data_IF_955980154544
#
_entry.id   IF_955980154544
#
_cell.length_a   1.000
_cell.length_b   1.000
_cell.length_c   1.000
_cell.angle_alpha   90.00
_cell.angle_beta   90.00
_cell.angle_gamma   90.00
#
_symmetry.space_group_name_H-M   'P 1'
#
loop_
_entity.id
_entity.type
_entity.pdbx_description
1 polymer ?
#
# COMPACT_ATOMS: atom_id res chain seq x y z
N UNK A 1 28.08 -0.76 -1.18
CA UNK A 1 26.99 -0.97 -0.41
C UNK A 1 27.07 -1.60 1.30
N UNK A 2 28.06 -2.33 1.25
CA UNK A 2 28.55 -2.63 2.60
C UNK A 2 29.21 -1.51 3.57
N UNK A 3 30.11 -0.31 3.02
CA UNK A 3 30.30 0.47 3.93
C UNK A 3 29.28 1.09 3.96
N UNK A 4 28.09 1.33 3.66
CA UNK A 4 27.32 2.16 3.86
C UNK A 4 26.31 1.84 5.35
N UNK A 5 26.18 0.47 5.05
CA UNK A 5 25.75 -0.47 6.23
C UNK A 5 26.86 -0.18 7.40
N UNK A 6 27.51 -0.13 7.62
CA UNK A 6 28.42 0.18 8.69
C UNK A 6 29.13 1.63 9.24
N UNK A 7 28.37 2.41 8.06
CA UNK A 7 28.22 3.59 8.48
C UNK A 7 27.25 3.99 9.14
N UNK A 8 25.91 3.40 8.66
CA UNK A 8 24.87 3.77 9.85
C UNK A 8 24.90 2.89 10.69
N UNK A 9 25.11 1.62 11.05
CA UNK A 9 25.57 1.67 12.15
C UNK A 9 26.64 1.81 13.56
N UNK A 10 27.65 2.85 13.07
CA UNK A 10 28.25 3.48 13.88
C UNK A 10 27.65 5.02 14.23
N UNK A 11 26.96 5.44 13.65
CA UNK A 11 25.81 6.82 13.37
C UNK A 11 24.87 6.86 14.02
N UNK A 12 24.07 5.47 14.15
CA UNK A 12 22.60 5.47 14.55
C UNK A 12 22.55 4.51 15.46
N UNK A 13 22.47 4.81 16.47
CA UNK A 13 22.80 3.69 17.90
C UNK A 13 21.30 2.59 17.70
N UNK A 14 20.11 3.42 17.36
CA UNK A 14 18.91 2.99 17.87
C UNK A 14 18.48 2.57 16.47
N UNK A 15 18.28 0.85 16.61
CA UNK A 15 17.69 -0.11 16.06
C UNK A 15 16.87 0.57 14.82
N UNK A 16 15.54 1.20 15.76
CA UNK A 16 14.36 1.48 14.55
C UNK A 16 15.24 2.87 13.32
N UNK A 17 15.69 3.49 13.80
CA UNK A 17 16.10 4.85 13.34
C UNK A 17 17.11 4.38 11.85
N UNK A 18 17.87 3.61 12.52
CA UNK A 18 18.97 2.59 11.85
C UNK A 18 18.18 1.86 10.72
N UNK A 19 17.04 1.09 10.57
CA UNK A 19 16.24 0.73 10.37
C UNK A 19 15.94 1.67 9.28
N UNK A 20 14.99 2.44 9.51
CA UNK A 20 14.43 3.98 8.85
C UNK A 20 15.39 4.16 7.86
N UNK A 21 16.73 4.60 8.32
CA UNK A 21 18.00 4.99 7.60
C UNK A 21 18.31 4.35 6.51
N UNK A 22 18.31 2.84 6.38
CA UNK A 22 18.28 1.68 5.81
C UNK A 22 17.27 2.19 4.46
N UNK A 23 16.14 2.16 5.21
CA UNK A 23 14.88 2.15 3.94
C UNK A 23 15.37 3.35 3.38
N UNK A 24 15.36 3.97 3.51
CA UNK A 24 14.91 5.75 3.37
C UNK A 24 16.43 5.81 2.16
N UNK A 25 17.75 5.19 2.27
CA UNK A 25 18.73 5.29 1.66
C UNK A 25 18.42 4.76 0.53
N UNK A 26 17.69 3.55 0.51
CA UNK A 26 17.44 2.85 -0.59
C UNK A 26 16.43 3.46 -1.44
N UNK A 27 15.00 4.03 -0.72
CA UNK A 27 14.21 4.51 -1.64
C UNK A 27 14.60 5.72 -2.15
N UNK A 28 15.58 6.57 -1.21
CA UNK A 28 16.03 8.29 -2.08
C UNK A 28 17.03 7.97 -3.15
N UNK A 29 17.56 6.67 -3.02
CA UNK A 29 18.71 6.23 -3.97
C UNK A 29 18.79 5.43 -5.36
N UNK A 30 17.21 4.89 -4.93
CA UNK A 30 17.16 3.83 -6.30
C UNK A 30 16.10 4.73 -7.34
N UNK A 31 16.47 4.83 -8.63
CA UNK A 31 15.06 4.95 -9.37
C UNK A 31 14.46 3.45 -9.83
N UNK A 32 13.49 3.71 -9.94
CA UNK A 32 12.23 2.27 -10.45
C UNK A 32 12.61 2.37 -11.77
N UNK A 33 12.97 0.69 -12.44
CA UNK A 33 13.24 0.92 -13.86
C UNK A 33 12.06 0.24 -14.77
N UNK A 34 11.18 1.51 -14.74
CA UNK A 34 9.76 1.10 -15.37
C UNK A 34 9.63 0.70 -17.03
N UNK A 35 10.64 1.20 -17.44
CA UNK A 35 11.22 0.69 -18.80
C UNK A 35 11.01 -0.68 -18.97
N UNK A 36 11.99 -1.40 -18.08
CA UNK A 36 12.15 -3.07 -18.08
C UNK A 36 10.98 -3.35 -17.40
N UNK A 37 10.27 -3.13 -16.58
CA UNK A 37 9.09 -4.04 -15.87
C UNK A 37 7.81 -4.04 -17.43
N UNK A 38 7.89 -2.48 -17.40
CA UNK A 38 6.94 -2.57 -18.88
C UNK A 38 7.01 -3.85 -20.34
N UNK A 39 8.92 -4.06 -20.47
CA UNK A 39 9.63 -5.10 -21.30
C UNK A 39 8.92 -6.41 -20.67
N UNK A 40 8.81 -6.12 -19.87
CA UNK A 40 8.88 -7.68 -19.13
C UNK A 40 10.40 -8.51 -18.89
N UNK A 41 11.27 -7.89 -19.47
CA UNK A 41 12.77 -8.09 -19.16
C UNK A 41 13.92 -7.11 -18.11
N UNK A 42 14.39 -7.58 -17.59
CA UNK A 42 14.85 -7.13 -16.03
C UNK A 42 16.22 -7.42 -16.25
N UNK A 43 17.31 -5.96 -16.47
CA UNK A 43 18.85 -6.52 -15.69
C UNK A 43 19.29 -7.15 -14.51
N UNK A 44 20.30 -7.62 -14.10
CA UNK A 44 20.33 -8.46 -12.86
C UNK A 44 20.11 -7.39 -11.66
N UNK A 45 19.00 -8.26 -10.55
CA UNK A 45 18.36 -7.53 -9.32
C UNK A 45 19.45 -7.82 -8.14
N UNK A 46 20.27 -8.23 -8.58
CA UNK A 46 21.13 -8.60 -7.35
C UNK A 46 21.53 -6.91 -6.59
N UNK A 47 21.88 -7.23 -4.93
CA UNK A 47 22.18 -5.70 -4.56
C UNK A 47 23.35 -5.30 -5.04
N UNK A 48 24.40 -6.38 -5.55
CA UNK A 48 25.64 -5.04 -6.07
C UNK A 48 24.96 -4.19 -6.98
N UNK A 49 24.59 -4.89 -8.22
CA UNK A 49 24.42 -4.19 -9.32
C UNK A 49 23.95 -2.78 -9.21
N UNK A 50 22.44 -3.68 -8.20
CA UNK A 50 21.44 -1.82 -8.56
C UNK A 50 22.07 -0.93 -7.35
N UNK A 51 22.42 -1.24 -6.44
CA UNK A 51 23.46 -0.18 -5.55
C UNK A 51 24.85 0.43 -6.58
N UNK A 52 25.48 0.03 -7.30
CA UNK A 52 26.30 0.23 -8.79
C UNK A 52 24.97 1.43 -9.89
N UNK A 53 24.32 0.73 -10.21
CA UNK A 53 23.24 1.63 -11.42
C UNK A 53 22.43 2.45 -10.93
N UNK A 54 21.86 2.27 -9.52
CA UNK A 54 20.89 3.30 -9.04
C UNK A 54 19.97 3.03 -9.48
N UNK A 55 19.29 1.69 -10.12
CA UNK A 55 18.31 1.61 -11.23
C UNK A 55 18.03 0.02 -10.38
N UNK A 56 16.49 -0.18 -10.73
CA UNK A 56 16.13 -1.37 -10.37
C UNK A 56 14.79 -1.61 -10.14
N UNK A 57 13.88 -2.92 -9.89
CA UNK A 57 12.36 -3.23 -10.05
C UNK A 57 12.43 -3.81 -8.46
N UNK A 58 11.36 -3.96 -7.57
CA UNK A 58 11.04 -4.36 -6.44
C UNK A 58 12.16 -5.21 -6.09
N UNK A 59 12.49 -6.08 -6.44
CA UNK A 59 13.45 -7.19 -6.46
C UNK A 59 14.75 -6.75 -5.86
N UNK A 60 15.46 -5.91 -7.01
CA UNK A 60 16.35 -5.28 -6.66
C UNK A 60 16.44 -4.30 -5.27
N UNK A 61 15.59 -3.47 -5.45
CA UNK A 61 15.22 -2.90 -4.31
C UNK A 61 14.86 -3.52 -2.77
N UNK A 62 14.38 -4.33 -2.29
CA UNK A 62 14.15 -5.63 -1.53
C UNK A 62 15.53 -6.04 -0.90
N UNK A 63 16.64 -6.89 -2.43
CA UNK A 63 17.98 -7.18 -1.94
C UNK A 63 18.66 -6.19 -1.33
N UNK A 64 18.27 -5.00 -2.02
CA UNK A 64 19.33 -4.06 -1.43
C UNK A 64 19.44 -3.38 0.03
N UNK A 65 17.70 -3.35 0.03
CA UNK A 65 17.69 -3.19 1.91
C UNK A 65 18.13 -3.93 2.43
N UNK A 66 18.10 -5.52 1.93
CA UNK A 66 18.63 -6.52 2.55
C UNK A 66 19.99 -6.61 2.62
N UNK A 67 20.95 -6.51 2.03
CA UNK A 67 22.12 -5.84 2.06
C UNK A 67 22.80 -5.15 2.89
N UNK A 68 22.33 -3.83 3.10
CA UNK A 68 22.75 -2.81 3.50
C UNK A 68 21.81 -3.01 4.99
N UNK A 69 20.87 -3.29 4.93
CA UNK A 69 20.75 -3.35 6.34
C UNK A 69 21.49 -4.64 7.40
N UNK A 70 21.98 -5.70 6.33
CA UNK A 70 22.66 -7.03 7.19
C UNK A 70 24.13 -6.13 7.60
N UNK A 71 24.44 -5.35 6.71
CA UNK A 71 25.98 -4.93 7.32
C UNK A 71 25.55 -3.57 7.91
N UNK A 72 24.40 -3.56 8.42
CA UNK A 72 24.37 -2.61 9.24
C UNK A 72 24.20 -2.96 11.20
N UNK A 73 24.14 -4.82 11.05
CA UNK A 73 23.76 -5.09 11.96
C UNK A 73 22.21 -5.64 12.57
N UNK A 74 21.30 -5.34 11.36
CA UNK A 74 19.72 -5.53 11.03
C UNK A 74 19.63 -7.06 10.61
N UNK A 75 19.12 -7.84 11.40
CA UNK A 75 18.33 -9.03 10.83
C UNK A 75 17.27 -8.74 10.01
N UNK A 76 17.78 -8.71 8.46
CA UNK A 76 16.62 -8.84 7.38
C UNK A 76 16.33 -9.93 6.58
N UNK A 77 15.34 -10.34 6.48
CA UNK A 77 14.68 -11.02 5.39
C UNK A 77 14.03 -10.28 4.08
N UNK A 78 14.54 -11.15 2.92
CA UNK A 78 13.71 -10.75 1.66
C UNK A 78 12.48 -11.41 1.53
N UNK A 79 11.26 -10.74 1.19
CA UNK A 79 9.89 -11.49 1.17
C UNK A 79 9.49 -11.32 0.13
N UNK A 80 8.70 -12.70 -1.14
CA UNK A 80 7.79 -12.37 -2.02
C UNK A 80 7.11 -12.77 -2.00
N UNK A 81 5.83 -12.46 -3.07
CA UNK A 81 4.71 -12.67 -3.12
C UNK A 81 3.91 -11.62 -3.83
N UNK A 82 2.39 -11.65 -3.90
CA UNK A 82 1.84 -10.80 -4.79
C UNK A 82 1.38 -9.31 -4.16
N UNK A 83 1.54 -8.42 -5.00
CA UNK A 83 0.72 -7.38 -4.65
C UNK A 83 -0.49 -6.28 -5.53
N UNK A 84 -0.91 -5.94 -4.74
CA UNK A 84 -2.33 -5.68 -5.32
C UNK A 84 -2.27 -4.00 -5.53
N UNK A 85 -2.05 -3.79 -7.05
CA UNK A 85 -1.55 -2.06 -7.60
C UNK A 85 -2.61 -1.77 -8.05
N UNK A 86 -2.68 -0.02 -8.23
CA UNK A 86 -3.38 0.69 -8.61
C UNK A 86 -5.07 0.47 -7.75
N UNK A 87 -5.82 1.15 -8.10
CA UNK A 87 -7.12 0.82 -7.78
C UNK A 87 -7.69 -0.08 -8.83
N UNK A 88 -7.01 -1.06 -9.47
CA UNK A 88 -7.61 -2.49 -10.05
C UNK A 88 -8.30 -3.38 -9.16
N UNK A 89 -9.93 -4.22 -8.79
CA UNK A 89 -10.50 -4.34 -8.39
C UNK A 89 -10.81 -5.71 -8.72
N UNK A 90 -9.98 -6.30 -9.67
CA UNK A 90 -9.58 -7.57 -10.53
C UNK A 90 -8.20 -8.17 -9.80
N UNK A 91 -7.76 -9.53 -9.23
CA UNK A 91 -6.81 -9.73 -8.22
C UNK A 91 -5.83 -10.48 -9.41
N UNK A 92 -5.51 -8.84 -10.34
CA UNK A 92 -4.39 -9.52 -10.96
C UNK A 92 -2.84 -9.43 -9.64
N UNK A 93 -2.50 -10.24 -9.02
CA UNK A 93 -1.31 -10.07 -8.44
C UNK A 93 -0.37 -9.75 -9.16
N UNK A 94 0.49 -8.78 -9.02
CA UNK A 94 1.74 -8.77 -9.35
C UNK A 94 2.46 -8.97 -8.95
N UNK A 95 3.24 -10.20 -9.44
CA UNK A 95 4.72 -10.93 -8.46
C UNK A 95 5.78 -9.11 -7.31
N UNK A 96 5.69 -9.54 -6.12
CA UNK A 96 6.01 -8.41 -5.96
C UNK A 96 7.78 -8.99 -4.46
N UNK A 97 8.32 -7.79 -4.42
CA UNK A 97 9.33 -8.26 -3.40
C UNK A 97 9.35 -7.29 -2.72
N UNK A 98 9.79 -7.25 -1.19
CA UNK A 98 9.62 -6.42 -0.08
C UNK A 98 10.59 -6.74 1.35
N UNK A 99 10.72 -6.12 2.28
CA UNK A 99 11.25 -7.00 3.58
C UNK A 99 10.53 -7.16 4.86
N UNK A 100 11.00 -8.24 5.29
CA UNK A 100 10.85 -8.13 6.57
C UNK A 100 11.77 -7.59 7.97
N UNK A 101 11.56 -7.25 8.76
CA UNK A 101 13.05 -7.17 9.66
C UNK A 101 12.94 -6.92 11.09
N UNK A 102 13.42 -7.75 11.71
CA UNK A 102 13.60 -8.04 13.64
C UNK A 102 14.15 -6.35 14.03
N UNK A 103 12.96 -6.22 15.08
CA UNK A 103 13.68 -5.25 15.62
C UNK A 103 13.28 -5.17 17.02
N UNK A 104 13.79 -5.01 17.98
CA UNK A 104 13.32 -5.39 19.76
C UNK A 104 12.66 -6.90 19.96
N UNK A 105 12.94 -7.82 19.07
CA UNK A 105 12.64 -9.11 19.19
C UNK A 105 11.43 -9.46 18.47
N UNK A 106 10.74 -8.14 17.63
CA UNK A 106 9.61 -8.59 17.14
C UNK A 106 9.99 -8.13 15.12
N UNK A 107 8.99 -8.56 14.76
CA UNK A 107 8.94 -8.60 13.35
C UNK A 107 8.17 -7.39 12.50
N UNK A 108 8.92 -6.26 11.82
CA UNK A 108 8.17 -5.50 10.64
C UNK A 108 8.29 -5.54 9.63
N UNK A 109 7.02 -5.04 8.74
CA UNK A 109 7.21 -5.24 7.70
C UNK A 109 7.78 -3.56 6.91
N UNK A 110 8.55 -3.84 5.77
CA UNK A 110 8.85 -2.40 4.96
C UNK A 110 8.64 -2.73 3.48
N UNK A 111 8.54 -1.74 2.98
CA UNK A 111 8.64 -1.71 1.37
C UNK A 111 9.58 -0.27 0.83
N UNK A 112 10.70 -0.53 0.71
CA UNK A 112 11.22 1.12 0.48
C UNK A 112 11.05 1.07 -1.55
N UNK A 113 10.44 0.28 -2.40
CA UNK A 113 9.87 0.23 -3.38
C UNK A 113 8.44 1.17 -3.47
N UNK A 114 7.94 1.11 -3.18
CA UNK A 114 6.28 1.77 -3.23
C UNK A 114 6.60 3.56 -2.29
N UNK A 115 7.57 3.33 -1.48
CA UNK A 115 8.59 3.87 -0.92
C UNK A 115 9.14 5.32 -1.86
N UNK A 116 9.67 4.50 -2.58
CA UNK A 116 10.64 5.27 -3.37
C UNK A 116 9.41 6.05 -4.29
N UNK A 117 8.55 6.07 -4.98
CA UNK A 117 7.25 6.60 -6.00
C UNK A 117 6.62 6.04 -6.46
N UNK A 118 6.35 6.03 -7.75
CA UNK A 118 4.94 5.47 -8.66
C UNK A 118 5.30 5.41 -10.08
N UNK A 119 4.93 4.85 -11.10
CA UNK A 119 5.22 4.57 -11.82
C UNK A 119 3.70 4.49 -12.87
N UNK A 120 3.76 5.08 -14.07
CA UNK A 120 2.85 5.38 -15.05
C UNK A 120 3.51 5.13 -16.61
N UNK A 121 3.04 3.82 -17.05
CA UNK A 121 3.73 3.38 -17.83
C UNK A 121 5.28 3.14 -17.56
N UNK A 122 5.77 3.51 -18.68
CA UNK A 122 7.35 3.83 -18.82
C UNK A 122 7.92 4.80 -18.21
N UNK A 123 6.92 5.46 -17.23
CA UNK A 123 7.93 6.56 -16.89
C UNK A 123 7.87 6.41 -14.79
N UNK A 124 9.21 6.87 -14.88
CA UNK A 124 8.90 6.62 -12.87
C UNK A 124 8.74 7.94 -12.57
N UNK A 125 7.73 8.44 -11.42
CA UNK A 125 7.99 9.80 -10.73
C UNK A 125 8.49 9.86 -9.19
N UNK A 126 9.53 10.14 -9.13
CA UNK A 126 10.39 10.04 -7.49
C UNK A 126 9.13 10.67 -6.76
N UNK A 127 8.64 10.08 -5.45
CA UNK A 127 8.11 10.34 -4.50
C UNK A 127 7.90 9.87 -3.43
N UNK A 128 8.79 10.41 -2.43
CA UNK A 128 9.06 9.75 -1.30
C UNK A 128 7.92 9.53 -0.08
N UNK A 129 7.41 8.45 0.32
CA UNK A 129 6.38 8.06 1.26
C UNK A 129 6.67 6.57 2.30
N UNK A 130 6.53 7.32 3.78
CA UNK A 130 6.84 6.36 5.01
C UNK A 130 6.03 5.43 5.22
N UNK A 131 4.84 5.13 4.39
CA UNK A 131 3.40 4.70 4.50
C UNK A 131 3.66 2.92 4.56
N UNK A 132 4.68 2.80 3.64
CA UNK A 132 4.90 1.31 4.13
C UNK A 132 6.27 0.99 4.99
N UNK A 133 7.06 1.84 5.88
CA UNK A 133 7.76 1.39 6.73
C UNK A 133 7.25 1.58 8.05
N UNK A 134 7.80 -0.10 8.17
CA UNK A 134 7.06 -0.38 9.87
C UNK A 134 5.60 -0.63 10.02
N UNK A 135 4.89 -0.57 8.81
CA UNK A 135 3.39 -0.60 8.84
C UNK A 135 3.08 -1.52 9.52
N UNK A 136 1.94 -1.86 9.98
CA UNK A 136 0.69 -2.51 10.74
C UNK A 136 0.62 -3.29 9.89
N UNK A 137 0.87 -4.98 10.03
CA UNK A 137 0.61 -6.21 9.44
C UNK A 137 -0.79 -6.23 9.19
N UNK A 138 -1.92 -5.74 9.95
CA UNK A 138 -3.25 -5.44 8.87
C UNK A 138 -3.35 -4.78 7.78
N UNK A 139 -2.52 -3.62 7.72
CA UNK A 139 -2.49 -2.53 7.31
C UNK A 139 -1.52 -2.69 5.47
N UNK A 140 -0.11 -3.71 5.96
CA UNK A 140 0.86 -3.43 5.16
C UNK A 140 -0.22 -5.05 4.35
N UNK A 141 -0.61 -5.94 5.10
CA UNK A 141 -1.57 -7.43 4.24
C UNK A 141 -2.82 -6.84 2.98
N UNK A 142 -3.30 -5.74 3.64
CA UNK A 142 -4.38 -4.85 2.59
C UNK A 142 -3.56 -4.98 1.03
N UNK A 143 -2.15 -4.44 0.62
CA UNK A 143 -1.80 -5.06 -0.44
C UNK A 143 -0.47 -6.12 -0.94
N UNK A 144 -0.12 -6.23 0.32
CA UNK A 144 0.78 -7.54 0.16
C UNK A 144 0.34 -8.78 0.86
N UNK A 145 0.78 -9.72 0.08
CA UNK A 145 -0.01 -11.67 -0.17
C UNK A 145 1.67 -11.84 -0.13
N UNK A 146 2.25 -12.67 1.12
CA UNK A 146 3.76 -13.41 1.06
C UNK A 146 3.44 -14.54 0.28
N UNK A 147 4.14 -15.29 -0.01
CA UNK A 147 4.11 -16.83 -0.72
C UNK A 147 4.03 -17.63 0.65
N UNK A 148 5.01 -17.19 1.77
CA UNK A 148 4.93 -18.00 3.46
C UNK A 148 3.94 -17.02 4.03
N UNK A 149 3.00 -17.91 4.33
CA UNK A 149 1.61 -17.28 5.22
C UNK A 149 2.49 -16.73 6.70
N UNK A 150 4.05 -16.98 7.22
CA UNK A 150 4.25 -16.10 8.52
C UNK A 150 4.57 -14.97 8.38
N UNK A 151 5.21 -14.38 6.94
CA UNK A 151 5.29 -13.38 6.58
C UNK A 151 4.19 -12.12 6.65
N UNK A 152 2.85 -12.74 6.90
CA UNK A 152 1.89 -11.40 6.80
C UNK A 152 1.89 -11.16 8.23
N UNK A 153 2.59 -11.76 9.27
CA UNK A 153 3.08 -11.03 10.92
C UNK A 153 1.63 -11.38 11.34
N UNK A 154 0.78 -12.09 11.16
CA UNK A 154 -0.57 -11.69 11.85
C UNK A 154 -0.86 -13.21 12.68
N UNK A 155 -1.86 -13.07 13.48
CA UNK A 155 -2.22 -13.70 14.35
C UNK A 155 -3.06 -15.08 13.66
N UNK A 156 -3.60 -13.90 12.66
CA UNK A 156 -4.56 -15.27 12.00
C UNK A 156 -4.36 -14.70 10.40
N UNK A 157 -3.79 -15.08 9.83
CA UNK A 157 -2.83 -14.96 8.57
C UNK A 157 -4.08 -15.20 7.42
N UNK A 158 -4.57 -14.47 6.79
CA UNK A 158 -5.41 -14.18 5.44
C UNK A 158 -4.92 -15.81 4.27
N UNK A 159 -6.19 -16.32 3.91
CA UNK A 159 -5.82 -16.65 2.89
C UNK A 159 -6.00 -16.28 2.02
N UNK A 160 -5.53 -16.74 0.28
CA UNK A 160 -5.29 -16.28 -0.95
C UNK A 160 -7.07 -15.96 -1.24
N UNK A 161 -8.31 -16.51 -1.07
CA UNK A 161 -9.67 -15.90 -1.21
C UNK A 161 -10.02 -14.50 -0.08
N UNK A 162 -9.63 -14.61 1.05
CA UNK A 162 -9.98 -13.37 2.03
C UNK A 162 -9.02 -12.03 1.25
N UNK A 163 -7.72 -12.36 0.88
CA UNK A 163 -6.70 -11.50 0.52
C UNK A 163 -7.30 -10.64 -0.54
N UNK A 164 -8.16 -12.01 -1.84
CA UNK A 164 -8.34 -11.23 -3.05
C UNK A 164 -10.14 -10.59 -3.15
N UNK A 165 -10.79 -10.90 -1.79
CA UNK A 165 -12.27 -10.33 -1.43
C UNK A 165 -11.96 -9.25 -0.58
N UNK A 166 -10.83 -8.41 0.26
CA UNK A 166 -10.54 -7.49 1.05
C UNK A 166 -10.90 -6.45 0.20
N UNK A 167 -11.65 -5.40 1.15
CA UNK A 167 -11.98 -4.08 0.48
C UNK A 167 -10.30 -3.35 0.04
N UNK A 168 -10.50 -2.58 -1.15
CA UNK A 168 -9.07 -1.71 -1.89
C UNK A 168 -9.16 -0.93 -1.06
N UNK A 169 -8.58 -0.76 0.11
CA UNK A 169 -8.31 0.56 0.78
C UNK A 169 -6.89 0.72 1.04
N UNK A 170 -6.20 1.87 0.81
CA UNK A 170 -5.13 2.35 0.90
C UNK A 170 -4.77 2.30 2.69
N UNK A 171 -3.29 2.56 2.96
CA UNK A 171 -2.26 2.44 4.54
C UNK A 171 -3.26 3.39 5.03
N UNK A 172 -2.92 4.18 4.67
CA UNK A 172 -3.41 6.08 4.94
C UNK A 172 -4.79 6.22 5.25
N UNK A 173 -6.37 5.44 5.03
CA UNK A 173 -7.50 5.02 5.55
C UNK A 173 -7.04 4.68 6.99
N UNK A 174 -6.60 3.95 7.09
CA UNK A 174 -6.21 3.27 8.49
C UNK A 174 -5.77 3.97 9.16
N UNK A 175 -4.22 4.86 8.67
CA UNK A 175 -3.13 5.45 9.72
C UNK A 175 -4.34 7.06 9.95
N UNK A 176 -5.23 7.55 9.48
CA UNK A 176 -5.93 8.75 9.51
C UNK A 176 -7.41 8.06 10.48
N UNK A 177 -7.21 7.18 11.14
CA UNK A 177 -8.60 6.56 12.15
C UNK A 177 -9.78 5.75 11.64
N UNK A 178 -9.65 5.58 10.23
CA UNK A 178 -11.25 5.17 9.78
C UNK A 178 -10.92 3.30 9.66
N UNK A 179 -12.14 2.89 9.80
CA UNK A 179 -11.71 1.54 9.44
C UNK A 179 -13.39 1.15 9.14
N UNK A 180 -13.35 0.57 7.81
CA UNK A 180 -14.08 0.16 7.19
C UNK A 180 -15.04 -1.26 7.79
N UNK A 181 -16.30 -0.92 8.53
CA UNK A 181 -17.18 -1.95 9.01
C UNK A 181 -18.11 -2.92 7.86
N UNK A 182 -18.25 -2.06 7.06
CA UNK A 182 -19.53 -2.76 5.97
C UNK A 182 -19.10 -1.92 4.98
N UNK A 183 -19.46 -2.50 3.38
CA UNK A 183 -18.80 -3.77 3.28
C UNK A 183 -17.20 -4.47 3.82
N UNK A 184 -17.69 -5.61 3.75
CA UNK A 184 -16.40 -6.49 4.05
C UNK A 184 -15.40 -7.55 2.81
N UNK A 185 -15.92 -6.73 1.65
CA UNK A 185 -15.62 -6.94 -0.03
C UNK A 185 -15.50 -5.51 -0.40
N UNK A 186 -14.40 -6.54 -1.43
CA UNK A 186 -13.76 -4.94 -2.35
C UNK A 186 -14.84 -5.40 -4.02
N UNK A 187 -15.77 -6.11 -3.98
CA UNK A 187 -17.25 -5.79 -4.52
C UNK A 187 -18.05 -6.48 -3.81
N UNK A 188 -19.22 -5.73 -3.77
CA UNK A 188 -20.61 -6.17 -3.54
C UNK A 188 -22.16 -5.97 -4.84
N UNK A 189 -23.20 -6.84 -4.48
CA UNK A 189 -24.16 -6.42 -5.24
C UNK A 189 -25.64 -5.37 -4.36
N UNK A 190 -26.38 -4.43 -4.99
CA UNK A 190 -26.97 -3.73 -4.16
C UNK A 190 -28.57 -3.60 -5.64
N UNK A 191 -29.39 -3.71 -4.38
CA UNK A 191 -30.90 -3.29 -5.38
C UNK A 191 -31.32 -1.92 -5.39
N UNK A 192 -30.61 -0.88 -4.47
CA UNK A 192 -31.10 0.15 -4.58
C UNK A 192 -29.74 1.36 -3.92
N UNK A 193 -29.62 2.13 -2.96
CA UNK A 193 -28.56 2.37 -2.67
C UNK A 193 -27.56 1.29 -2.47
N UNK A 194 -25.86 2.28 -2.16
CA UNK A 194 -25.14 1.55 -1.88
C UNK A 194 -24.80 2.48 -0.14
N UNK A 195 -24.56 1.56 0.78
CA UNK A 195 -24.54 1.49 2.30
C UNK A 195 -23.52 1.50 2.08
N UNK A 196 -22.46 1.94 3.52
CA UNK A 196 -21.58 1.82 4.13
C UNK A 196 -21.13 1.97 5.05
N UNK A 197 -20.37 1.14 6.56
CA UNK A 197 -20.10 1.73 7.60
C UNK A 197 -19.06 2.02 8.03
N UNK A 198 -18.38 3.21 8.75
CA UNK A 198 -16.82 3.70 8.64
C UNK A 198 -17.30 4.00 10.24
N UNK A 199 -15.73 3.04 11.14
CA UNK A 199 -15.63 4.01 12.22
C UNK A 199 -14.59 4.84 12.29
N UNK A 200 -15.01 6.04 12.86
CA UNK A 200 -13.79 7.50 12.90
C UNK A 200 -12.82 7.53 14.52
N UNK A 201 -11.89 7.28 14.32
CA UNK A 201 -10.91 7.95 16.02
C UNK A 201 -9.98 8.93 15.60
N UNK A 202 -10.46 9.43 13.99
CA UNK A 202 -9.58 10.44 13.45
C UNK A 202 -9.65 11.82 13.27
N UNK A 203 -8.99 12.78 13.38
CA UNK A 203 -9.67 14.27 12.75
C UNK A 203 -10.07 14.49 11.47
N UNK A 204 -9.48 13.61 10.88
CA UNK A 204 -9.55 14.14 9.39
C UNK A 204 -11.16 13.39 9.16
N UNK A 205 -11.51 14.35 7.64
CA UNK A 205 -12.70 14.33 6.81
C UNK A 205 -12.79 12.91 6.08
N UNK A 206 -14.08 12.30 6.12
CA UNK A 206 -14.30 11.39 4.79
C UNK A 206 -15.24 11.49 4.06
N UNK A 207 -14.47 11.72 2.51
CA UNK A 207 -15.85 12.02 1.47
C UNK A 207 -15.71 11.06 0.81
N UNK A 208 -16.80 10.04 -0.23
CA UNK A 208 -17.05 9.46 -0.91
C UNK A 208 -17.95 9.83 -2.09
N UNK A 209 -17.39 9.39 -3.04
CA UNK A 209 -18.25 9.47 -4.53
C UNK A 209 -18.24 7.93 -5.08
N UNK A 210 -19.39 8.33 -5.98
CA UNK A 210 -19.68 7.02 -6.63
C UNK A 210 -19.17 7.39 -8.32
N UNK A 211 -18.69 6.84 -9.03
CA UNK A 211 -18.12 6.89 -10.53
C UNK A 211 -18.54 5.86 -10.72
N UNK A 212 -19.82 5.87 -12.00
CA UNK A 212 -20.64 5.06 -12.62
C UNK A 212 -18.70 4.14 -13.89
N UNK A 213 -19.16 3.44 -14.07
CA UNK A 213 -17.84 2.38 -15.37
C UNK A 213 -18.27 2.69 -16.55
N UNK A 214 -19.35 2.63 -16.59
CA UNK A 214 -19.95 2.92 -18.57
C UNK A 214 -19.95 4.50 -18.92
N UNK A 215 -19.23 5.38 -17.56
CA UNK A 215 -19.26 6.91 -17.78
C UNK A 215 -19.96 7.57 -17.33
N UNK A 216 -20.12 8.71 -16.69
CA UNK A 216 -20.99 9.40 -16.39
C UNK A 216 -20.26 10.34 -15.42
N UNK A 217 -21.60 11.43 -14.91
CA UNK A 217 -20.74 12.24 -13.81
C UNK A 217 -21.14 11.40 -12.87
N UNK A 218 -19.60 11.61 -11.51
CA UNK A 218 -19.87 11.44 -10.58
C UNK A 218 -20.61 11.75 -9.36
N UNK A 219 -21.00 10.96 -8.56
CA UNK A 219 -22.02 11.51 -7.26
C UNK A 219 -21.42 11.77 -5.98
N UNK A 220 -21.64 12.37 -5.64
CA UNK A 220 -21.23 12.65 -3.66
C UNK A 220 -22.29 11.76 -3.15
N UNK A 221 -21.63 11.19 -2.27
CA UNK A 221 -22.49 10.41 -1.55
C UNK A 221 -22.56 10.82 -0.38
N UNK A 222 -23.48 10.97 0.85
CA UNK A 222 -23.87 11.24 1.66
C UNK A 222 -23.31 10.94 2.60
N UNK A 223 -22.04 11.53 3.45
CA UNK A 223 -21.31 10.67 4.89
C UNK A 223 -22.24 11.45 5.97
N UNK A 224 -22.91 10.81 6.83
CA UNK A 224 -23.72 11.02 8.18
C UNK A 224 -22.78 10.55 9.50
N UNK A 225 -22.49 11.79 10.03
CA UNK A 225 -21.86 11.66 11.47
C UNK A 225 -22.95 11.27 12.57
N UNK A 226 -22.57 9.69 13.23
CA UNK A 226 -23.25 8.77 14.21
C UNK A 226 -22.57 8.86 15.12
N UNK A 227 -22.30 7.49 16.23
CA UNK A 227 -21.44 6.61 16.59
C UNK A 227 -20.78 6.02 15.65
N UNK A 228 -20.82 5.76 14.32
CA UNK A 228 -20.01 5.90 13.17
C UNK A 228 -20.30 6.76 12.00
N UNK A 229 -19.70 6.79 10.79
CA UNK A 229 -20.06 7.29 9.77
C UNK A 229 -20.61 6.31 9.17
N UNK A 230 -22.14 6.46 8.43
CA UNK A 230 -23.41 6.11 7.77
C UNK A 230 -23.00 6.42 6.45
N UNK A 231 -22.57 5.84 5.11
CA UNK A 231 -22.44 6.31 3.85
C UNK A 231 -23.50 5.80 3.30
N UNK A 232 -23.99 6.99 2.69
CA UNK A 232 -25.23 6.46 1.25
C UNK A 232 -24.93 6.89 0.54
N UNK A 233 -24.60 6.01 -1.12
CA UNK A 233 -24.70 6.62 -2.39
C UNK A 233 -26.25 6.36 -2.69
N UNK A 234 -26.78 7.41 -3.37
CA UNK A 234 -27.74 7.41 -3.83
C UNK A 234 -27.06 6.57 -5.37
N UNK A 235 -27.90 5.47 -6.07
CA UNK A 235 -27.14 5.46 -7.34
C UNK A 235 -28.34 5.10 -8.39
N UNK A 236 -28.25 6.26 -9.13
CA UNK A 236 -29.46 6.51 -10.15
C UNK A 236 -30.12 5.63 -10.91
N UNK A 237 -28.96 4.72 -11.86
CA UNK A 237 -29.48 3.77 -12.54
C UNK A 237 -28.83 2.10 -12.23
N UNK A 238 -29.23 1.17 -13.09
CA UNK A 238 -28.29 0.13 -12.96
C UNK A 238 -26.76 0.11 -13.36
N UNK A 239 -26.13 -0.96 -13.10
CA UNK A 239 -24.82 -1.00 -13.72
C UNK A 239 -23.94 -1.05 -12.80
N UNK A 240 -22.33 -0.87 -12.48
CA UNK A 240 -21.38 -1.21 -12.09
C UNK A 240 -20.66 0.39 -11.80
N UNK A 241 -20.59 0.60 -10.67
CA UNK A 241 -20.04 2.11 -9.85
C UNK A 241 -18.39 1.74 -9.29
N UNK A 242 -17.64 2.47 -9.65
CA UNK A 242 -16.58 2.36 -8.52
C UNK A 242 -16.65 3.72 -7.65
N UNK A 243 -17.04 2.97 -6.18
CA UNK A 243 -17.35 3.53 -5.07
C UNK A 243 -15.78 4.18 -4.37
N UNK A 244 -15.29 5.33 -4.42
CA UNK A 244 -13.96 5.76 -3.86
C UNK A 244 -14.21 7.08 -2.72
N UNK A 245 -13.17 6.47 -1.72
CA UNK A 245 -12.79 6.75 -0.69
C UNK A 245 -11.72 7.84 -0.93
N UNK A 246 -12.05 9.17 -0.06
CA UNK A 246 -11.19 10.41 -0.13
C UNK A 246 -11.25 10.70 1.21
N UNK A 247 -9.86 11.40 1.96
CA UNK A 247 -9.77 11.79 3.02
C UNK A 247 -9.15 13.10 3.04
N UNK A 248 -9.44 13.89 3.94
CA UNK A 248 -9.13 15.40 4.17
C UNK A 248 -8.82 15.89 5.67
N UNK A 249 -7.89 17.03 6.13
CA UNK A 249 -8.18 17.19 7.44
C UNK A 249 -8.81 18.66 7.45
N UNK A 250 -9.75 18.83 6.43
CA UNK A 250 -10.75 19.64 6.23
C UNK A 250 -12.00 19.15 5.29
N UNK A 251 -13.34 19.27 5.91
CA UNK A 251 -14.39 18.95 5.32
C UNK A 251 -14.34 19.51 3.55
N UNK A 252 -14.02 20.25 3.64
CA UNK A 252 -14.53 21.42 2.05
C UNK A 252 -12.84 22.00 1.34
N UNK A 253 -12.02 21.01 2.01
CA UNK A 253 -10.44 21.95 1.25
C UNK A 253 -10.24 21.55 0.18
N UNK A 254 -9.48 22.38 -0.56
CA UNK A 254 -9.01 22.09 -2.01
C UNK A 254 -7.99 21.25 -2.15
N UNK A 255 -7.56 20.35 -1.14
CA UNK A 255 -6.66 19.09 -1.41
C UNK A 255 -7.73 18.02 -0.49
N UNK A 256 -8.07 16.74 -1.44
CA UNK A 256 -7.89 15.21 -0.84
C UNK A 256 -7.14 14.83 -1.64
N UNK A 257 -7.30 13.06 -0.60
CA UNK A 257 -6.46 12.30 -0.87
C UNK A 257 -6.97 11.13 -1.24
N UNK A 258 -7.01 10.24 -2.32
CA UNK A 258 -7.58 8.71 -2.38
C UNK A 258 -7.34 7.93 -0.91
N UNK A 259 -8.55 7.38 -0.24
CA UNK A 259 -8.06 6.71 0.75
C UNK A 259 -8.15 4.68 0.55
N UNK A 260 -9.11 4.79 -0.59
CA UNK A 260 -9.47 3.47 -1.27
C UNK A 260 -11.09 3.98 -2.11
N UNK A 261 -11.24 2.55 -2.54
CA UNK A 261 -12.31 1.79 -2.81
C UNK A 261 -12.93 0.75 -3.12
N UNK A 262 -14.33 0.75 -3.40
CA UNK A 262 -15.55 -0.83 -3.77
C UNK A 262 -16.03 -0.42 -4.92
N UNK A 263 -15.89 -1.94 -5.26
CA UNK A 263 -16.91 -2.07 -6.66
C UNK A 263 -18.72 -2.53 -6.15
N UNK A 264 -19.61 -1.71 -7.05
CA UNK A 264 -21.01 -2.15 -6.27
C UNK A 264 -21.44 -1.93 -7.75
N UNK A 265 -22.10 -3.02 -7.62
CA UNK A 265 -22.71 -3.91 -9.00
C UNK A 265 -24.16 -3.31 -8.64
N UNK A 266 -25.17 -2.03 -9.22
CA UNK A 266 -26.63 -2.09 -9.04
C UNK A 266 -27.14 -2.83 -9.96
N UNK A 267 -28.07 -3.79 -9.20
CA UNK A 267 -29.07 -4.90 -10.41
C UNK A 267 -30.36 -4.45 -9.88
#
# INVERSE_FOLDING_TARGET
MRAVGLYLAAEEPDPFQRAKAVHDYVADRVAYDAPSLAAGRYPPQDAETVFQQRIGVCAGYARLVRAIGRAAGLEVVYVVGDARVGDQTEPTGEGHAWNAMRLDDQWYLMDATWAAGSVNGTVFTKRYSSDGFLAPPNVFGIRHFPEEPRWQLRAEPLTRGEFNRQPMLRARFYLHGFQLRSPDRSQVDTRSDFLAQVTSTGTHWLMVRAEPRGGGQAIDCGVHHGRDLDIRCVLPRAGTYTVRFFDSPRQYGESYWGAGSVVVNRR
#
